data_IF_909537932696
#
_entry.id   IF_909537932696
#
_cell.length_a   1.000
_cell.length_b   1.000
_cell.length_c   1.000
_cell.angle_alpha   90.00
_cell.angle_beta   90.00
_cell.angle_gamma   90.00
#
_symmetry.space_group_name_H-M   'P 1'
#
loop_
_entity.id
_entity.type
_entity.pdbx_description
1 polymer ?
#
# COMPACT_ATOMS: atom_id res chain seq x y z
N UNK A 1 -1.40 4.81 13.88
CA UNK A 1 -0.64 3.71 14.84
C UNK A 1 1.10 4.27 15.03
N UNK A 2 1.54 4.59 14.38
CA UNK A 2 3.08 4.97 14.71
C UNK A 2 3.30 6.00 15.81
N UNK A 3 2.38 6.78 15.63
CA UNK A 3 2.31 8.10 16.63
C UNK A 3 2.20 7.63 17.90
N UNK A 4 1.02 6.51 17.82
CA UNK A 4 0.30 6.58 19.42
C UNK A 4 1.31 5.45 20.25
N UNK A 5 2.09 4.64 19.44
CA UNK A 5 3.63 3.62 19.73
C UNK A 5 4.28 4.45 20.21
N UNK A 6 5.16 5.82 19.09
CA UNK A 6 6.49 6.28 19.94
C UNK A 6 6.06 7.62 20.92
N UNK A 7 4.63 8.17 20.81
CA UNK A 7 4.31 8.93 22.39
C UNK A 7 3.54 8.18 23.68
N UNK A 8 3.35 7.15 23.57
CA UNK A 8 2.62 6.36 24.55
C UNK A 8 1.58 7.16 24.41
N UNK A 9 0.35 7.56 23.79
CA UNK A 9 -0.44 8.47 24.17
C UNK A 9 -1.99 7.72 24.49
N UNK A 10 -1.89 5.91 24.33
CA UNK A 10 -2.76 5.46 24.53
C UNK A 10 -2.33 4.61 25.54
N UNK A 11 -1.31 4.35 26.50
CA UNK A 11 -0.77 3.65 28.01
C UNK A 11 -1.71 4.05 28.47
N UNK A 12 -2.53 4.91 28.97
CA UNK A 12 -3.52 4.82 30.21
C UNK A 12 -4.98 4.86 29.80
N UNK A 13 -5.43 4.32 28.77
CA UNK A 13 -6.78 4.19 28.04
C UNK A 13 -7.02 3.34 28.33
N UNK A 14 -8.60 3.14 28.94
CA UNK A 14 -9.08 1.48 28.71
C UNK A 14 -9.52 1.19 27.58
N UNK A 15 -8.95 0.13 27.03
CA UNK A 15 -9.36 -0.45 25.65
C UNK A 15 -10.59 -1.13 25.87
N UNK A 16 -11.09 -1.55 27.20
CA UNK A 16 -12.18 -2.30 27.05
C UNK A 16 -13.58 -2.10 26.47
N UNK A 17 -13.58 -1.08 26.43
CA UNK A 17 -15.21 -0.58 25.95
C UNK A 17 -14.78 -0.17 24.27
N UNK A 18 -13.89 -0.49 23.56
CA UNK A 18 -13.70 -0.60 22.17
C UNK A 18 -14.30 -1.99 22.01
N UNK A 19 -15.08 -1.43 20.47
CA UNK A 19 -15.80 -2.84 20.48
C UNK A 19 -15.47 -2.68 18.78
N UNK A 20 -15.01 -2.14 18.05
CA UNK A 20 -14.74 -2.02 16.52
C UNK A 20 -13.00 -0.58 16.78
N UNK A 21 -12.44 -1.29 15.75
CA UNK A 21 -11.39 -0.18 15.12
C UNK A 21 -11.55 -0.04 13.72
N UNK A 22 -11.29 1.16 13.36
CA UNK A 22 -11.63 1.70 11.53
C UNK A 22 -10.20 2.37 11.27
N UNK A 23 -9.51 1.68 9.80
CA UNK A 23 -8.69 2.56 9.63
C UNK A 23 -8.85 2.95 8.04
N UNK A 24 -7.98 3.88 7.57
CA UNK A 24 -8.32 4.37 6.27
C UNK A 24 -7.00 4.69 6.03
N UNK A 25 -7.03 5.26 4.36
CA UNK A 25 -6.35 6.14 3.94
C UNK A 25 -5.02 5.74 3.36
N UNK A 26 -4.28 4.60 3.98
CA UNK A 26 -2.82 3.64 3.77
C UNK A 26 -3.26 2.38 4.45
N UNK A 27 -2.28 1.19 3.06
CA UNK A 27 -3.32 0.20 3.38
C UNK A 27 -2.30 -0.38 4.96
N UNK A 28 -3.25 -0.53 6.11
CA UNK A 28 -2.49 -1.28 7.11
C UNK A 28 -1.61 -2.43 7.05
N UNK A 29 -0.69 -2.96 7.61
CA UNK A 29 0.71 -4.03 7.58
C UNK A 29 0.09 -5.04 8.54
N UNK A 30 0.61 -6.31 8.55
CA UNK A 30 -0.09 -7.10 9.30
C UNK A 30 0.25 -6.95 11.37
N UNK A 31 1.31 -6.39 11.52
CA UNK A 31 1.56 -6.15 12.59
C UNK A 31 0.71 -4.87 13.06
N UNK A 32 0.76 -3.92 12.41
CA UNK A 32 -0.59 -3.01 12.92
C UNK A 32 -1.92 -3.61 13.44
N UNK A 33 -2.49 -4.37 12.66
CA UNK A 33 -3.68 -4.98 12.66
C UNK A 33 -3.22 -5.83 14.28
N UNK A 34 -2.49 -6.94 14.44
CA UNK A 34 -2.26 -7.62 15.20
C UNK A 34 -1.85 -6.45 17.00
N UNK A 35 -1.05 -5.81 16.96
CA UNK A 35 -1.15 -4.68 17.69
C UNK A 35 -2.42 -4.06 18.46
N UNK A 36 -3.27 -3.45 17.40
CA UNK A 36 -4.17 -2.94 17.81
C UNK A 36 -5.38 -3.98 18.55
N UNK A 37 -5.74 -5.25 17.87
CA UNK A 37 -6.24 -6.23 18.17
C UNK A 37 -6.37 -6.33 19.60
N UNK A 38 -4.75 -7.04 19.91
CA UNK A 38 -4.16 -7.29 20.97
C UNK A 38 -4.69 -6.64 22.06
N UNK A 39 -5.04 -5.16 22.07
CA UNK A 39 -5.17 -4.04 23.05
C UNK A 39 -6.43 -4.07 23.44
N UNK A 40 -7.59 -5.03 23.06
CA UNK A 40 -9.07 -5.82 23.65
C UNK A 40 -8.60 -6.91 23.45
N UNK A 41 -7.82 -7.94 24.07
CA UNK A 41 -7.61 -9.07 23.88
C UNK A 41 -8.46 -9.90 22.34
N UNK A 42 -8.12 -9.21 21.25
CA UNK A 42 -8.35 -9.62 19.96
C UNK A 42 -10.17 -10.10 19.97
N UNK A 43 -10.94 -8.47 20.63
CA UNK A 43 -12.55 -8.98 20.69
C UNK A 43 -12.72 -7.86 20.19
N UNK A 44 -12.13 -6.66 19.96
CA UNK A 44 -12.25 -5.79 18.84
C UNK A 44 -11.76 -5.45 17.09
N UNK A 45 -12.46 -6.13 16.57
CA UNK A 45 -11.70 -6.50 14.71
C UNK A 45 -11.13 -5.18 14.60
N UNK A 46 -10.97 -5.20 13.42
CA UNK A 46 -10.08 -4.36 12.59
C UNK A 46 -10.88 -3.79 11.45
N UNK A 47 -11.44 -2.89 11.20
CA UNK A 47 -12.58 -2.53 10.23
C UNK A 47 -11.56 -1.61 9.17
N UNK A 48 -10.95 -2.05 7.88
CA UNK A 48 -10.06 -0.87 7.19
C UNK A 48 -10.74 -0.80 5.52
N UNK A 49 -10.90 0.24 5.11
CA UNK A 49 -11.59 1.06 3.81
C UNK A 49 -10.11 1.83 3.30
N UNK A 50 -10.30 1.45 2.23
CA UNK A 50 -9.28 2.08 0.70
C UNK A 50 -10.16 3.04 0.48
N UNK A 51 -10.14 4.04 -0.43
CA UNK A 51 -10.30 4.97 -1.14
C UNK A 51 -10.18 5.97 -1.22
N UNK A 52 -10.54 7.10 -1.94
CA UNK A 52 -10.03 8.31 -2.63
C UNK A 52 -11.19 9.46 -2.35
N UNK A 53 -10.71 11.01 -2.43
CA UNK A 53 -11.87 11.99 -2.31
C UNK A 53 -12.37 11.76 -3.63
N UNK A 54 -11.72 10.99 -4.75
CA UNK A 54 -12.65 11.21 -6.05
C UNK A 54 -13.35 10.42 -6.34
N UNK A 55 -13.34 9.81 -5.42
CA UNK A 55 -15.38 9.20 -4.93
C UNK A 55 -15.99 9.00 -3.84
N UNK A 56 -15.60 10.01 -3.22
CA UNK A 56 -16.22 10.15 -1.98
C UNK A 56 -16.52 9.29 -0.66
N UNK A 57 -15.68 8.40 -0.76
CA UNK A 57 -15.53 6.99 0.14
C UNK A 57 -14.59 5.83 -0.38
N UNK A 58 -14.96 4.39 0.03
CA UNK A 58 -14.16 3.89 0.01
C UNK A 58 -14.22 2.73 -1.10
N UNK A 59 -13.45 1.83 -2.06
CA UNK A 59 -13.56 0.93 -3.33
C UNK A 59 -13.43 -0.03 -2.69
N UNK A 60 -12.94 -0.29 -1.99
CA UNK A 60 -12.41 -1.95 -1.58
C UNK A 60 -12.30 -1.89 0.65
N UNK A 61 -12.92 -2.82 0.90
CA UNK A 61 -13.00 -2.71 2.97
C UNK A 61 -13.24 -4.25 3.00
N UNK A 62 -12.71 -4.04 4.48
CA UNK A 62 -13.01 -5.55 4.96
C UNK A 62 -14.41 -5.30 5.96
N UNK A 63 -15.06 -6.76 5.93
CA UNK A 63 -15.87 -7.06 6.96
C UNK A 63 -16.38 -7.82 8.02
N UNK A 64 -16.99 -7.68 8.56
CA UNK A 64 -17.31 -8.36 10.19
C UNK A 64 -18.01 -9.57 9.65
N UNK A 65 -18.79 -10.27 8.43
CA UNK A 65 -19.89 -11.21 8.12
C UNK A 65 -18.85 -12.23 7.40
N UNK A 66 -17.89 -11.95 7.17
CA UNK A 66 -17.01 -12.86 6.53
C UNK A 66 -15.41 -12.98 6.90
N UNK A 67 -15.01 -14.41 7.33
CA UNK A 67 -13.24 -14.26 7.84
C UNK A 67 -12.92 -13.35 7.05
N UNK A 68 -12.01 -12.93 7.89
CA UNK A 68 -10.51 -11.79 7.48
C UNK A 68 -9.01 -12.52 7.93
N UNK A 69 -8.35 -11.56 7.09
CA UNK A 69 -6.73 -12.09 7.67
C UNK A 69 -6.16 -10.66 7.69
N UNK A 70 -5.54 -9.93 8.44
CA UNK A 70 -4.38 -9.11 9.07
C UNK A 70 -4.40 -8.68 7.26
N UNK A 71 -3.99 -7.19 7.15
CA UNK A 71 -3.29 -6.51 5.95
C UNK A 71 -3.94 -7.09 4.57
N UNK A 72 -5.34 -7.53 4.57
CA UNK A 72 -6.35 -8.08 3.59
C UNK A 72 -7.45 -7.32 3.72
N UNK A 73 -7.89 -7.20 2.52
CA UNK A 73 -9.43 -7.04 2.16
C UNK A 73 -10.30 -8.22 1.90
N UNK A 74 -11.56 -7.45 2.04
CA UNK A 74 -12.29 -9.17 1.46
C UNK A 74 -13.65 -8.94 0.73
N UNK A 75 -13.73 -7.44 0.46
CA UNK A 75 -14.86 -7.22 -0.48
C UNK A 75 -14.58 -5.99 -1.21
N UNK A 76 -15.23 -5.97 -2.27
CA UNK A 76 -15.60 -4.36 -2.97
C UNK A 76 -16.32 -3.46 -1.63
N UNK A 77 -16.48 -2.43 -1.55
CA UNK A 77 -17.10 -1.06 -1.08
C UNK A 77 -18.73 -1.36 -1.32
N UNK A 78 -19.89 -0.76 -0.70
CA UNK A 78 -21.22 -1.10 -1.36
C UNK A 78 -21.31 0.44 -2.50
N UNK A 79 -22.22 -0.24 -3.79
CA UNK A 79 -21.97 0.52 -4.36
C UNK A 79 -21.10 0.62 -5.50
N UNK A 80 -19.88 -0.48 -5.56
CA UNK A 80 -18.77 0.46 -6.17
C UNK A 80 -18.50 -1.18 -7.12
N UNK A 81 -18.35 -0.66 -8.20
CA UNK A 81 -18.30 -2.08 -9.31
C UNK A 81 -17.06 -1.95 -9.64
N UNK A 82 -16.25 -3.05 -9.81
CA UNK A 82 -15.04 -2.84 -10.55
C UNK A 82 -14.03 -3.92 -11.16
N UNK A 83 -13.00 -3.68 -11.99
CA UNK A 83 -12.63 -4.46 -12.65
C UNK A 83 -11.28 -4.62 -12.24
N UNK A 84 -10.37 -5.77 -11.91
CA UNK A 84 -8.74 -5.58 -12.23
C UNK A 84 -8.07 -5.68 -13.96
N UNK A 85 -7.40 -4.81 -13.92
CA UNK A 85 -6.74 -5.70 -15.00
C UNK A 85 -4.89 -5.99 -14.98
N UNK A 86 -5.08 -6.68 -15.62
CA UNK A 86 -3.12 -7.32 -15.36
C UNK A 86 -2.56 -6.36 -16.39
N UNK A 87 -0.93 -6.65 -15.74
CA UNK A 87 -0.10 -6.11 -16.85
C UNK A 87 -0.27 -6.22 -18.69
N UNK A 88 -0.80 -7.53 -18.56
CA UNK A 88 -1.13 -7.88 -20.25
C UNK A 88 -2.79 -7.08 -20.69
N UNK A 89 -3.12 -6.89 -19.52
CA UNK A 89 -4.55 -6.52 -20.40
C UNK A 89 -5.53 -6.88 -19.97
N UNK A 90 -5.36 -8.17 -19.73
CA UNK A 90 -6.29 -8.99 -19.20
C UNK A 90 -7.01 -8.89 -17.81
N UNK A 91 -8.69 -9.37 -17.92
CA UNK A 91 -8.57 -9.49 -16.49
C UNK A 91 -8.21 -10.33 -15.35
N UNK A 92 -7.91 -9.88 -14.35
CA UNK A 92 -6.88 -10.65 -13.12
C UNK A 92 -7.97 -11.89 -12.34
N UNK A 93 -7.60 -13.37 -12.51
CA UNK A 93 -7.56 -14.30 -11.91
C UNK A 93 -7.27 -14.24 -10.58
N UNK A 94 -7.48 -15.28 -10.02
CA UNK A 94 -7.23 -15.66 -8.79
C UNK A 94 -5.19 -15.91 -8.36
N UNK A 95 -4.72 -15.15 -7.20
CA UNK A 95 -3.47 -14.91 -6.79
C UNK A 95 -2.95 -13.94 -8.09
N UNK A 96 -3.62 -13.61 -9.28
CA UNK A 96 -3.56 -12.45 -9.61
C UNK A 96 -3.30 -10.68 -9.35
N UNK A 97 -2.22 -9.92 -10.16
CA UNK A 97 -2.66 -8.47 -9.52
C UNK A 97 -2.65 -7.61 -10.93
N UNK A 98 -3.11 -6.67 -10.71
CA UNK A 98 -2.87 -5.40 -11.59
C UNK A 98 -4.03 -3.96 -11.37
N UNK A 99 -3.89 -3.22 -12.11
CA UNK A 99 -4.60 -1.71 -11.71
C UNK A 99 -6.39 -2.33 -11.50
N UNK A 100 -6.87 -1.67 -10.12
CA UNK A 100 -8.31 -1.54 -10.07
C UNK A 100 -8.46 -0.06 -10.93
N UNK A 101 -9.91 -0.45 -11.64
CA UNK A 101 -10.64 0.97 -12.53
C UNK A 101 -12.10 0.26 -11.67
N UNK A 102 -12.68 0.97 -11.58
CA UNK A 102 -13.96 1.20 -11.04
C UNK A 102 -15.23 1.27 -12.31
N UNK A 103 -15.94 0.63 -12.67
CA UNK A 103 -17.02 0.52 -13.25
C UNK A 103 -18.28 1.22 -13.15
N UNK A 104 -18.15 2.61 -14.14
CA UNK A 104 -19.14 3.74 -13.51
C UNK A 104 -20.54 2.82 -14.55
N UNK A 105 -21.40 3.19 -13.20
CA UNK A 105 -21.76 4.62 -12.64
C UNK A 105 -21.62 4.12 -10.83
N UNK A 106 -21.29 4.86 -10.27
CA UNK A 106 -20.80 4.42 -9.37
C UNK A 106 -20.97 5.81 -8.06
N UNK A 107 -21.54 5.42 -6.96
CA UNK A 107 -21.74 6.61 -6.06
C UNK A 107 -20.52 7.11 -5.89
N UNK A 108 -20.96 8.25 -5.22
CA UNK A 108 -19.67 9.67 -4.88
C UNK A 108 -18.83 9.86 -6.23
N UNK A 109 -18.78 9.06 -7.56
CA UNK A 109 -17.75 9.81 -8.57
C UNK A 109 -17.71 11.07 -8.95
N UNK A 110 -16.49 11.55 -8.82
CA UNK A 110 -16.30 12.95 -9.00
C UNK A 110 -16.79 12.81 -10.85
N UNK A 111 -17.02 14.11 -11.22
CA UNK A 111 -17.59 14.26 -13.06
C UNK A 111 -16.82 15.14 -13.80
N UNK A 112 -16.00 15.93 -13.02
CA UNK A 112 -15.47 16.96 -13.22
C UNK A 112 -14.16 17.11 -12.23
N UNK A 113 -12.99 18.13 -12.75
CA UNK A 113 -11.72 18.54 -12.06
C UNK A 113 -11.81 19.81 -12.77
N UNK A 114 -11.62 20.58 -11.07
CA UNK A 114 -11.78 22.23 -11.37
C UNK A 114 -10.06 22.34 -12.15
N UNK A 115 -9.14 21.87 -11.44
CA UNK A 115 -8.00 22.32 -12.30
C UNK A 115 -7.10 20.93 -13.12
N UNK A 116 -8.15 20.06 -13.83
CA UNK A 116 -7.25 19.41 -15.31
C UNK A 116 -8.50 18.63 -15.65
N UNK A 117 -8.41 18.50 -16.87
CA UNK A 117 -9.59 17.72 -17.44
C UNK A 117 -9.68 16.30 -17.28
N UNK A 118 -10.92 15.97 -16.60
CA UNK A 118 -11.19 14.74 -16.12
C UNK A 118 -11.24 13.66 -16.98
N UNK A 119 -11.67 13.55 -18.15
CA UNK A 119 -11.38 13.11 -19.08
C UNK A 119 -9.93 12.09 -19.52
N UNK A 120 -9.13 13.25 -19.57
CA UNK A 120 -7.83 12.60 -20.01
C UNK A 120 -7.03 12.10 -18.38
N UNK A 121 -7.59 12.77 -17.12
CA UNK A 121 -6.99 11.93 -16.33
C UNK A 121 -7.50 10.70 -15.43
N UNK A 122 -8.91 10.42 -15.88
CA UNK A 122 -9.70 9.14 -15.30
C UNK A 122 -10.29 8.17 -16.35
N UNK A 123 -10.51 8.65 -17.66
CA UNK A 123 -10.54 7.78 -18.69
C UNK A 123 -9.80 7.49 -20.08
N UNK A 124 -9.12 8.08 -20.21
CA UNK A 124 -8.13 8.37 -21.25
C UNK A 124 -6.81 6.91 -21.20
N UNK A 125 -7.20 6.19 -22.05
CA UNK A 125 -6.44 5.13 -22.42
C UNK A 125 -6.88 4.22 -21.58
N UNK A 126 -7.71 4.14 -20.84
CA UNK A 126 -8.56 3.28 -20.03
C UNK A 126 -8.53 2.02 -20.93
N UNK A 127 -8.71 0.52 -20.24
CA UNK A 127 -9.54 -0.89 -21.33
C UNK A 127 -10.83 -0.71 -21.48
N UNK A 128 -11.89 -1.66 -21.85
CA UNK A 128 -12.78 -1.79 -21.87
C UNK A 128 -13.27 -2.72 -21.24
N UNK A 129 -14.35 -2.64 -20.46
CA UNK A 129 -14.54 -3.15 -18.87
C UNK A 129 -15.52 -4.53 -19.26
N UNK A 130 -15.77 -5.59 -18.58
CA UNK A 130 -16.41 -6.77 -18.78
C UNK A 130 -17.59 -6.48 -19.83
N UNK A 131 -17.86 -6.03 -19.98
CA UNK A 131 -18.93 -5.78 -20.82
C UNK A 131 -19.11 -4.38 -21.67
N UNK A 132 -18.17 -4.20 -21.82
CA UNK A 132 -17.45 -3.25 -23.52
C UNK A 132 -17.71 -2.22 -22.92
N UNK A 133 -17.90 -1.71 -21.16
CA UNK A 133 -18.10 -0.26 -20.93
C UNK A 133 -16.55 0.46 -20.52
N UNK A 134 -16.75 1.89 -20.69
CA UNK A 134 -15.28 2.69 -19.93
C UNK A 134 -15.03 2.51 -18.87
N UNK A 135 -14.00 1.76 -18.70
CA UNK A 135 -13.29 2.16 -17.59
C UNK A 135 -12.60 3.09 -16.74
N UNK A 136 -12.94 3.14 -15.27
CA UNK A 136 -12.49 4.76 -15.02
C UNK A 136 -11.33 3.99 -13.66
N UNK A 137 -9.66 5.21 -14.25
CA UNK A 137 -8.95 4.55 -13.56
C UNK A 137 -8.96 5.19 -12.33
N UNK A 138 -8.54 4.82 -11.25
CA UNK A 138 -8.32 4.84 -9.68
C UNK A 138 -6.86 5.15 -9.36
N UNK A 139 -5.81 4.08 -9.72
CA UNK A 139 -4.66 4.08 -9.60
C UNK A 139 -3.68 3.48 -8.53
N UNK A 140 -4.50 2.26 -7.84
CA UNK A 140 -4.70 1.33 -7.02
C UNK A 140 -4.26 0.19 -7.36
N UNK A 141 -2.86 -0.61 -7.44
CA UNK A 141 -2.49 -1.89 -7.57
C UNK A 141 -3.10 -3.18 -6.54
N UNK A 142 -3.62 -4.24 -7.28
CA UNK A 142 -4.34 -4.79 -6.23
C UNK A 142 -4.09 -6.24 -6.89
N UNK A 143 -4.43 -7.17 -5.71
CA UNK A 143 -3.62 -8.85 -5.83
C UNK A 143 -5.10 -9.27 -5.03
N UNK A 144 -6.07 -10.09 -6.59
CA UNK A 144 -6.35 -11.00 -5.85
C UNK A 144 -6.21 -12.50 -5.57
N UNK A 145 -6.76 -12.53 -4.43
CA UNK A 145 -5.79 -14.03 -3.56
C UNK A 145 -6.65 -14.88 -3.85
N UNK A 146 -6.71 -16.00 -3.84
CA UNK A 146 -7.91 -16.95 -3.80
C UNK A 146 -8.24 -16.82 -2.31
N UNK A 147 -9.48 -17.59 -3.01
CA UNK A 147 -10.97 -17.12 -1.33
C UNK A 147 -11.44 -16.15 -1.51
N UNK A 148 -11.40 -15.11 -2.24
CA UNK A 148 -11.56 -14.09 -2.59
C UNK A 148 -11.63 -12.71 -1.35
N UNK A 149 -10.14 -13.03 -1.28
CA UNK A 149 -9.82 -11.78 -0.94
C UNK A 149 -8.59 -11.11 -1.95
N UNK A 150 -7.97 -9.74 -1.21
CA UNK A 150 -7.86 -8.86 -1.69
C UNK A 150 -6.47 -7.99 -1.22
N UNK A 151 -5.39 -8.11 -1.53
CA UNK A 151 -4.11 -7.47 -1.09
C UNK A 151 -3.83 -5.82 -1.91
N UNK A 152 -4.18 -5.41 -1.03
CA UNK A 152 -3.63 -3.74 -1.91
C UNK A 152 -1.74 -4.05 -2.19
N UNK A 153 -1.26 -3.34 -2.88
CA UNK A 153 0.12 -3.67 -3.32
C UNK A 153 0.55 -2.19 -3.41
N UNK A 154 -0.09 -1.34 -3.15
CA UNK A 154 0.34 0.40 -3.29
C UNK A 154 -0.63 0.78 -4.84
N UNK A 155 0.36 2.09 -4.66
CA UNK A 155 0.04 2.72 -5.84
C UNK A 155 0.03 2.44 -7.37
N UNK A 156 -0.22 2.59 -8.42
CA UNK A 156 0.66 1.92 -9.70
C UNK A 156 1.72 3.01 -9.89
N UNK A 157 1.11 3.93 -9.78
CA UNK A 157 2.42 5.30 -9.88
C UNK A 157 4.01 4.66 -8.80
N UNK A 158 3.67 3.81 -7.88
CA UNK A 158 4.56 4.03 -6.74
C UNK A 158 5.11 2.26 -7.35
N UNK A 159 5.22 1.49 -8.56
CA UNK A 159 5.27 0.67 -8.63
C UNK A 159 6.38 0.71 -9.33
N UNK A 160 7.43 -0.49 -9.49
CA UNK A 160 8.90 -0.79 -9.41
C UNK A 160 9.50 -1.16 -10.34
N UNK A 161 10.15 -1.18 -11.59
CA UNK A 161 10.44 -2.70 -12.04
C UNK A 161 11.86 -3.01 -11.82
N UNK A 162 12.07 -3.70 -11.16
CA UNK A 162 13.97 -4.55 -10.33
C UNK A 162 13.58 -5.89 -11.00
N UNK A 163 14.88 -5.76 -11.75
CA UNK A 163 15.65 -6.79 -12.83
C UNK A 163 14.58 -7.60 -13.59
N UNK A 164 13.43 -6.58 -14.27
CA UNK A 164 12.40 -6.98 -15.03
C UNK A 164 11.31 -7.20 -14.28
N UNK A 165 11.32 -7.34 -13.30
CA UNK A 165 9.91 -7.62 -12.71
C UNK A 165 9.26 -6.50 -11.69
N UNK A 166 8.25 -6.42 -12.05
CA UNK A 166 7.01 -5.21 -11.48
C UNK A 166 6.59 -5.74 -9.85
N UNK A 167 6.81 -4.53 -9.55
CA UNK A 167 6.68 -4.40 -7.97
C UNK A 167 6.10 -3.99 -7.23
N UNK A 168 5.09 -3.81 -6.27
CA UNK A 168 4.54 -2.36 -5.70
C UNK A 168 5.35 -2.36 -4.32
N UNK A 169 5.86 -0.92 -3.89
CA UNK A 169 6.87 -0.12 -2.87
C UNK A 169 6.01 -0.77 -1.64
N UNK A 170 4.94 -0.93 -1.12
CA UNK A 170 4.42 -1.55 -0.25
C UNK A 170 4.40 -2.91 0.15
N UNK A 171 4.50 -3.67 -1.15
CA UNK A 171 4.71 -4.89 -1.38
C UNK A 171 6.19 -5.25 -0.23
N UNK A 172 7.47 -4.57 -0.87
CA UNK A 172 8.70 -4.32 -0.04
C UNK A 172 8.91 -4.10 1.39
N UNK A 173 8.32 -2.75 1.43
CA UNK A 173 7.97 -2.20 2.72
C UNK A 173 7.55 -3.23 4.00
N UNK A 174 6.65 -3.65 3.48
CA UNK A 174 6.06 -4.98 4.31
C UNK A 174 7.04 -6.02 4.41
N UNK A 175 7.93 -6.29 3.93
CA UNK A 175 9.03 -7.27 4.29
C UNK A 175 10.20 -6.93 5.03
N UNK A 176 10.57 -5.55 4.79
CA UNK A 176 11.59 -4.89 5.17
C UNK A 176 11.08 -4.02 6.68
N UNK A 177 10.11 -3.42 7.04
CA UNK A 177 9.35 -3.49 7.96
C UNK A 177 9.56 -4.64 9.46
N UNK A 178 9.67 -6.21 8.75
CA UNK A 178 10.11 -6.96 9.56
C UNK A 178 11.16 -6.91 10.65
N UNK A 179 12.08 -5.89 10.11
CA UNK A 179 13.15 -5.36 10.38
C UNK A 179 13.40 -5.27 12.25
N UNK A 180 14.28 -5.69 13.28
CA UNK A 180 13.50 -5.60 15.43
C UNK A 180 14.19 -3.55 14.90
N UNK A 181 14.90 -3.44 14.36
CA UNK A 181 15.19 -1.69 14.41
C UNK A 181 14.73 -0.70 13.39
N UNK A 182 13.77 -1.58 12.43
CA UNK A 182 13.40 -0.38 11.55
C UNK A 182 11.71 0.25 12.55
N UNK A 183 11.58 1.53 12.02
CA UNK A 183 10.11 1.78 12.61
C UNK A 183 9.41 2.00 11.66
N UNK A 184 9.76 2.56 10.23
CA UNK A 184 8.99 2.50 8.53
C UNK A 184 10.23 2.73 7.65
N UNK A 185 9.54 2.04 6.83
CA UNK A 185 10.47 2.67 5.86
C UNK A 185 9.71 3.15 4.33
N UNK A 186 10.67 3.28 3.50
CA UNK A 186 10.27 3.52 1.96
C UNK A 186 10.79 3.08 1.00
N UNK A 187 10.28 2.44 -0.05
CA UNK A 187 11.38 1.92 -1.30
C UNK A 187 10.89 2.21 -2.33
N UNK A 188 11.20 2.53 -2.86
CA UNK A 188 11.70 3.76 -4.31
C UNK A 188 12.10 3.35 -5.32
N UNK A 189 11.91 3.15 -6.49
CA UNK A 189 12.97 2.61 -8.01
C UNK A 189 13.82 3.98 -8.41
N UNK A 190 14.79 3.93 -8.95
CA UNK A 190 15.66 5.21 -9.16
C UNK A 190 16.02 4.70 -10.31
N UNK A 191 16.08 5.38 -11.71
CA UNK A 191 16.25 4.88 -12.76
C UNK A 191 18.01 5.21 -12.95
N UNK A 192 18.62 4.28 -13.15
CA UNK A 192 20.23 4.42 -13.26
C UNK A 192 20.51 5.65 -14.58
N UNK A 193 21.61 6.30 -14.74
CA UNK A 193 21.74 7.34 -15.69
C UNK A 193 22.05 6.93 -16.67
N UNK A 194 22.46 5.37 -17.26
CA UNK A 194 22.75 4.98 -18.48
C UNK A 194 21.71 4.13 -18.62
N UNK A 195 20.08 4.11 -18.53
CA UNK A 195 19.03 3.50 -18.54
C UNK A 195 18.90 1.35 -18.06
N UNK A 196 18.17 1.28 -18.38
CA UNK A 196 17.92 -0.58 -17.49
C UNK A 196 16.99 -0.75 -16.39
N UNK A 197 17.11 -1.51 -15.53
CA UNK A 197 16.30 -1.97 -14.89
C UNK A 197 16.47 -0.83 -13.23
N UNK A 198 15.37 -0.33 -12.55
CA UNK A 198 14.89 0.50 -11.74
C UNK A 198 16.47 -0.07 -10.27
N UNK A 199 16.57 0.90 -9.59
CA UNK A 199 17.42 0.31 -8.60
C UNK A 199 16.79 0.83 -7.35
N UNK A 200 16.70 -0.12 -6.38
CA UNK A 200 16.34 -0.13 -5.04
C UNK A 200 16.67 0.55 -4.11
N UNK A 201 16.35 1.78 -3.86
CA UNK A 201 16.32 2.82 -2.48
C UNK A 201 15.57 2.65 -1.31
N UNK A 202 15.86 2.19 -0.64
CA UNK A 202 15.84 1.89 0.85
C UNK A 202 15.40 3.59 1.81
N UNK A 203 14.25 4.37 2.16
CA UNK A 203 14.83 5.04 3.07
C UNK A 203 14.12 4.39 4.50
N UNK A 204 14.90 4.74 5.38
CA UNK A 204 14.61 4.15 7.14
C UNK A 204 14.52 4.92 8.05
N UNK A 205 13.42 4.66 8.59
CA UNK A 205 13.22 5.53 10.27
C UNK A 205 13.80 4.12 11.53
N UNK A 206 14.50 4.82 11.75
CA UNK A 206 15.18 3.82 13.00
C UNK A 206 14.04 3.92 14.33
N UNK A 207 14.36 2.79 14.91
CA UNK A 207 13.49 2.90 16.37
C UNK A 207 14.28 3.59 17.34
N UNK A 208 13.90 4.17 18.38
CA UNK A 208 14.56 5.34 19.03
C UNK A 208 15.27 4.68 19.98
N UNK A 209 16.66 5.06 19.70
CA UNK A 209 18.06 4.67 20.29
C UNK A 209 18.53 3.09 19.47
N UNK A 210 18.00 2.61 18.17
CA UNK A 210 18.70 2.01 17.47
C UNK A 210 20.41 2.48 17.31
N UNK A 211 21.46 1.95 17.61
CA UNK A 211 22.39 2.42 16.98
C UNK A 211 22.55 1.22 15.53
N UNK A 212 22.46 1.91 14.65
CA UNK A 212 22.84 0.80 13.43
C UNK A 212 23.47 1.71 12.06
N UNK A 213 24.56 0.59 11.94
CA UNK A 213 25.30 1.23 10.21
C UNK A 213 24.44 0.51 9.23
N UNK A 214 24.64 1.63 8.64
CA UNK A 214 24.42 1.48 6.98
C UNK A 214 24.36 0.27 6.17
N UNK A 215 25.64 0.10 6.17
CA UNK A 215 26.36 -1.51 5.65
C UNK A 215 25.71 -2.31 6.32
N UNK A 216 25.50 -2.54 7.98
CA UNK A 216 25.05 -4.09 8.25
C UNK A 216 23.42 -4.02 7.68
N UNK A 217 22.82 -2.95 8.03
CA UNK A 217 21.20 -2.87 7.22
C UNK A 217 21.20 -2.83 6.30
N UNK A 218 21.98 -2.76 4.84
CA UNK A 218 21.92 -2.49 3.57
C UNK A 218 21.84 -4.84 3.78
N UNK A 219 22.97 -5.01 3.93
CA UNK A 219 23.40 -6.19 3.81
C UNK A 219 21.80 -7.13 4.68
N UNK A 220 21.42 -7.12 5.89
CA UNK A 220 20.49 -7.14 6.22
C UNK A 220 18.86 -7.24 5.55
N UNK A 221 18.53 -6.16 4.98
CA UNK A 221 17.81 -5.74 4.32
C UNK A 221 17.53 -6.93 2.57
N UNK A 222 18.70 -6.57 2.46
CA UNK A 222 18.93 -7.95 0.93
C UNK A 222 18.74 -9.35 1.20
N UNK A 223 19.62 -9.77 2.43
CA UNK A 223 19.08 -11.53 3.16
C UNK A 223 17.35 -11.23 3.13
N UNK A 224 16.80 -10.52 3.71
CA UNK A 224 15.30 -10.78 4.08
C UNK A 224 14.42 -10.78 2.46
N UNK A 225 14.80 -9.91 1.69
CA UNK A 225 14.43 -9.54 0.89
C UNK A 225 14.71 -11.35 -0.24
N UNK A 226 15.65 -11.38 0.18
CA UNK A 226 16.23 -13.10 -1.04
C UNK A 226 15.54 -13.96 -0.76
N UNK A 227 15.15 -13.83 1.11
CA UNK A 227 14.20 -14.96 1.34
C UNK A 227 12.58 -15.02 1.77
N UNK A 228 12.12 -14.73 1.21
CA UNK A 228 10.76 -13.74 1.73
C UNK A 228 10.07 -12.94 0.46
N UNK A 229 10.84 -13.10 -0.74
CA UNK A 229 10.65 -12.66 -2.15
C UNK A 229 11.63 -12.79 -2.79
N UNK A 230 11.62 -12.29 -4.23
CA UNK A 230 12.29 -12.83 -5.47
C UNK A 230 13.81 -12.25 -5.08
N UNK A 231 15.24 -13.57 -5.42
CA UNK A 231 16.40 -12.81 -5.52
C UNK A 231 16.60 -11.81 -6.10
N UNK A 232 16.69 -11.52 -6.92
CA UNK A 232 16.31 -10.26 -7.86
C UNK A 232 15.94 -8.51 -7.36
N UNK A 233 16.05 -8.86 -6.13
CA UNK A 233 15.46 -7.70 -5.41
C UNK A 233 16.29 -7.55 -4.28
N UNK A 234 17.42 -6.38 -5.05
CA UNK A 234 18.60 -5.91 -4.08
C UNK A 234 18.32 -4.78 -3.55
N UNK A 235 18.68 -4.05 -2.81
CA UNK A 235 18.95 -2.53 -1.98
C UNK A 235 20.25 -2.16 -2.74
N UNK A 236 20.19 -1.53 -3.27
CA UNK A 236 21.36 -0.43 -4.13
C UNK A 236 21.88 0.47 -2.50
N UNK A 237 20.83 0.78 -2.08
CA UNK A 237 21.55 1.97 -1.02
C UNK A 237 19.70 1.86 -0.24
N UNK A 238 20.77 2.35 1.47
CA UNK A 238 20.08 2.26 2.41
C UNK A 238 20.64 3.78 3.16
N UNK A 239 19.00 4.67 3.18
CA UNK A 239 19.03 5.89 3.46
C UNK A 239 18.33 5.89 5.18
N UNK A 240 19.53 6.34 6.11
CA UNK A 240 18.43 6.20 7.07
C UNK A 240 18.28 8.34 7.89
N UNK A 241 17.26 7.72 8.21
CA UNK A 241 16.61 9.71 8.04
C UNK A 241 16.07 9.60 9.37
N UNK A 242 15.72 10.95 10.07
CA UNK A 242 15.05 10.86 11.22
C UNK A 242 13.58 10.78 11.04
N UNK A 243 12.64 11.45 9.64
CA UNK A 243 11.59 11.63 9.73
C UNK A 243 11.07 11.10 7.78
N UNK A 244 9.68 10.33 7.24
CA UNK A 244 10.13 10.37 5.96
C UNK A 244 9.08 11.70 5.66
N UNK A 245 9.42 12.13 4.40
CA UNK A 245 8.56 13.05 3.81
C UNK A 245 7.00 12.70 3.66
N UNK A 246 5.86 13.37 4.57
CA UNK A 246 4.70 13.51 4.38
C UNK A 246 3.95 14.54 3.98
N UNK A 247 2.47 14.77 3.28
CA UNK A 247 0.86 15.14 3.37
C UNK A 247 0.70 15.74 4.48
N UNK A 248 -0.09 16.86 4.47
CA UNK A 248 -0.86 17.20 5.42
C UNK A 248 -2.01 16.31 6.03
N UNK A 249 -2.47 15.42 4.86
CA UNK A 249 -3.05 14.06 5.42
C UNK A 249 -2.11 12.57 5.98
N UNK A 250 -0.89 13.40 6.46
CA UNK A 250 0.24 11.81 6.81
C UNK A 250 0.01 10.97 5.88
N UNK A 251 0.04 11.19 4.05
CA UNK A 251 0.93 10.49 3.55
C UNK A 251 1.84 10.62 2.67
N UNK A 252 2.43 9.38 2.89
CA UNK A 252 4.06 9.43 2.63
C UNK A 252 4.24 9.95 0.73
N UNK A 253 5.06 10.56 0.99
CA UNK A 253 5.68 12.00 -0.55
C UNK A 253 6.91 11.27 -1.02
N UNK A 254 6.60 9.97 -1.68
CA UNK A 254 7.96 8.85 -2.83
C UNK A 254 8.47 9.74 -3.32
N UNK A 255 7.48 10.61 -4.35
CA UNK A 255 8.38 11.57 -5.45
C UNK A 255 9.14 12.29 -4.61
N UNK A 256 9.01 12.87 -3.60
CA UNK A 256 9.96 13.80 -2.80
C UNK A 256 11.59 13.15 -2.84
N UNK A 257 11.16 12.04 -2.30
CA UNK A 257 12.63 10.49 -2.19
C UNK A 257 13.30 10.43 -3.33
N UNK A 258 12.59 9.85 -4.58
CA UNK A 258 12.64 10.28 -5.78
C UNK A 258 13.67 10.90 -6.31
N UNK A 259 13.18 12.31 -6.25
CA UNK A 259 13.74 13.29 -6.43
C UNK A 259 15.02 13.85 -5.75
N UNK A 260 14.94 13.46 -4.45
CA UNK A 260 16.47 13.56 -4.17
C UNK A 260 17.43 12.58 -4.05
N UNK A 261 17.34 11.54 -5.41
CA UNK A 261 18.32 11.10 -5.77
C UNK A 261 18.60 11.35 -7.25
#
# INVERSE_FOLDING_TARGET
MKAWKANGSMKSKRWSSVRAFSSTGEPSNRQDYLWLMSRTDYRAPVIEYLGGTEIGGGHITGTMVQPASPSTFTTMALGIDSAIVTDDGEFAGDNEAGELFLIPPSIGLSQTLLNANHDEVYYQGCPAGPAGEVLRRHGDRIKKLSRGFYKVEGRMDDTMNLGGIKVGSLELERVLEMHPHISECAAVGVAPPDGGAEQLVVYVVTNPGADVRTDEMKADLDRRLSRSMNPLFRVSEVIIMDELPRTASNKLMRRKLQESQ
#
